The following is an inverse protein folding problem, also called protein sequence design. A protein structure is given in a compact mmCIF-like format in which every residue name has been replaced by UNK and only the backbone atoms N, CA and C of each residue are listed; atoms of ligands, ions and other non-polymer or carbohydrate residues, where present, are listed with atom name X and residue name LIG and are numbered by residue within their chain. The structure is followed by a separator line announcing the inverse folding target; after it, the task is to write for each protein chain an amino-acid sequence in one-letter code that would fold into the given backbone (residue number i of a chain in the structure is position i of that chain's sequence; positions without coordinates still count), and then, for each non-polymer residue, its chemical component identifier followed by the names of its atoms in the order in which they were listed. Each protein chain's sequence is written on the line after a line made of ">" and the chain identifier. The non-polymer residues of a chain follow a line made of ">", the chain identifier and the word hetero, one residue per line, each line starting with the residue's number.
data_IF_793865870473
#
_entry.id   IF_793865870473
#
_cell.length_a   1.000
_cell.length_b   1.000
_cell.length_c   1.000
_cell.angle_alpha   90.00
_cell.angle_beta   90.00
_cell.angle_gamma   90.00
#
_symmetry.space_group_name_H-M   'P 1'
#
loop_
_entity.id
_entity.type
_entity.pdbx_description
1 polymer ?
#
# COMPACT_ATOMS: atom_id res chain seq x y z
N UNK A 1 -48.39 17.83 -14.73
CA UNK A 1 -49.41 18.17 -13.22
C UNK A 1 -49.73 16.90 -12.69
N UNK A 2 -49.09 16.52 -11.05
CA UNK A 2 -48.61 17.22 -10.52
C UNK A 2 -49.24 16.49 -9.27
N UNK A 3 -48.39 15.20 -8.18
CA UNK A 3 -48.81 15.18 -6.76
C UNK A 3 -47.28 14.32 -6.05
N UNK A 4 -46.75 14.59 -5.32
CA UNK A 4 -46.69 15.31 -3.88
C UNK A 4 -47.27 13.43 -3.12
N UNK A 5 -46.21 13.60 -2.44
CA UNK A 5 -46.39 12.69 -1.43
C UNK A 5 -47.11 13.17 0.00
N UNK A 6 -46.94 12.81 1.30
CA UNK A 6 -45.92 12.12 2.13
C UNK A 6 -46.42 11.41 3.13
N UNK A 7 -45.49 10.95 4.38
CA UNK A 7 -46.17 11.07 5.50
C UNK A 7 -45.95 9.46 6.05
N UNK A 8 -45.03 9.56 7.08
CA UNK A 8 -44.12 8.32 8.21
C UNK A 8 -45.62 8.23 9.57
N UNK A 9 -44.98 6.46 9.20
CA UNK A 9 -45.77 6.35 10.85
C UNK A 9 -44.54 5.79 11.88
N UNK A 10 -44.17 6.09 12.85
CA UNK A 10 -43.38 5.30 14.06
C UNK A 10 -44.34 4.43 14.97
N UNK A 11 -43.84 3.20 15.27
CA UNK A 11 -43.90 2.30 16.35
C UNK A 11 -42.80 2.37 17.01
N UNK A 12 -43.29 2.36 18.48
CA UNK A 12 -41.93 2.26 19.42
C UNK A 12 -42.93 0.81 19.84
N UNK A 13 -41.43 -0.11 20.70
CA UNK A 13 -41.45 -1.18 20.83
C UNK A 13 -40.73 -1.56 22.06
N UNK A 14 -41.05 -1.26 23.15
CA UNK A 14 -40.23 -2.05 24.53
C UNK A 14 -40.42 -3.11 24.67
N UNK A 15 -38.96 -3.47 24.70
CA UNK A 15 -39.18 -5.51 25.21
C UNK A 15 -37.70 -5.83 25.89
N UNK A 16 -37.98 -5.81 27.42
CA UNK A 16 -36.87 -6.33 27.79
C UNK A 16 -37.17 -7.90 28.01
N UNK A 17 -35.48 -8.44 28.27
CA UNK A 17 -34.87 -9.02 28.87
C UNK A 17 -35.65 -10.69 28.86
N UNK A 18 -34.58 -11.73 28.26
CA UNK A 18 -35.04 -13.23 28.45
C UNK A 18 -33.90 -13.83 28.40
N UNK A 19 -33.34 -14.26 28.94
CA UNK A 19 -31.87 -14.99 29.40
C UNK A 19 -32.12 -16.56 29.00
N UNK A 20 -31.51 -17.26 28.46
CA UNK A 20 -31.66 -18.51 27.99
C UNK A 20 -30.24 -19.06 27.93
N UNK A 21 -30.22 -20.09 29.03
CA UNK A 21 -28.63 -20.78 29.55
C UNK A 21 -28.21 -21.57 27.81
N UNK A 22 -27.32 -21.05 27.55
CA UNK A 22 -26.43 -22.28 26.64
C UNK A 22 -25.55 -22.94 27.48
N UNK A 23 -26.12 -24.45 27.29
CA UNK A 23 -25.60 -25.82 27.53
C UNK A 23 -23.91 -25.68 27.12
N UNK A 24 -23.28 -25.99 28.04
CA UNK A 24 -21.52 -26.13 28.23
C UNK A 24 -21.67 -27.72 27.32
N UNK A 25 -21.35 -27.02 25.70
CA UNK A 25 -20.86 -28.30 24.84
C UNK A 25 -19.07 -28.56 25.43
N UNK A 26 -18.68 -29.47 26.32
CA UNK A 26 -17.41 -30.38 26.46
C UNK A 26 -17.13 -30.40 24.89
N UNK A 27 -15.81 -29.71 24.33
CA UNK A 27 -15.54 -30.30 23.07
C UNK A 27 -14.78 -31.16 23.03
N UNK A 28 -14.98 -32.32 22.21
CA UNK A 28 -14.08 -33.87 22.59
C UNK A 28 -12.49 -33.48 22.07
N UNK A 29 -11.83 -34.08 22.40
CA UNK A 29 -10.33 -34.13 22.24
C UNK A 29 -10.23 -35.08 20.62
N UNK A 30 -10.24 -34.25 19.61
CA UNK A 30 -10.32 -35.09 18.40
C UNK A 30 -9.44 -33.90 17.28
N UNK A 31 -8.89 -33.54 17.26
CA UNK A 31 -7.63 -32.84 16.04
C UNK A 31 -6.51 -32.04 16.74
N UNK A 32 -5.53 -32.72 15.90
CA UNK A 32 -4.28 -31.66 16.68
C UNK A 32 -4.49 -30.39 15.48
N UNK A 33 -4.51 -28.91 15.83
CA UNK A 33 -4.69 -27.50 15.16
C UNK A 33 -3.06 -28.01 15.35
N UNK A 34 -2.71 -28.62 13.76
CA UNK A 34 -1.83 -28.13 13.05
C UNK A 34 -0.97 -26.79 13.05
N UNK A 35 -1.06 -26.39 14.11
CA UNK A 35 -0.17 -24.40 13.71
C UNK A 35 1.05 -25.07 12.71
N UNK A 36 0.50 -24.61 11.62
CA UNK A 36 0.72 -24.84 10.38
C UNK A 36 1.61 -23.28 10.45
N UNK A 37 2.89 -23.03 11.19
CA UNK A 37 3.80 -22.05 10.68
C UNK A 37 3.54 -22.21 9.25
N UNK A 38 3.42 -20.49 8.90
CA UNK A 38 3.56 -20.25 7.17
C UNK A 38 4.92 -20.08 6.80
N UNK A 39 5.34 -21.45 6.38
CA UNK A 39 6.88 -21.66 6.12
C UNK A 39 7.54 -20.52 5.76
N UNK A 40 8.55 -19.77 5.76
CA UNK A 40 8.96 -18.32 5.04
C UNK A 40 9.21 -19.24 3.87
N UNK A 41 9.06 -18.45 3.11
CA UNK A 41 9.54 -18.62 1.03
C UNK A 41 10.84 -18.64 1.50
N UNK A 42 11.68 -19.59 1.11
CA UNK A 42 12.79 -20.24 1.24
C UNK A 42 13.83 -19.08 -0.14
N UNK A 43 14.52 -18.58 0.88
CA UNK A 43 15.30 -17.44 1.29
C UNK A 43 16.04 -17.24 -0.17
N UNK A 44 16.13 -18.30 -1.51
CA UNK A 44 17.08 -18.64 -2.42
C UNK A 44 16.18 -18.78 -3.40
N UNK A 45 14.96 -18.29 -3.85
CA UNK A 45 14.45 -17.78 -5.27
C UNK A 45 14.90 -16.62 -5.91
N UNK A 46 14.92 -16.58 -7.03
CA UNK A 46 15.57 -15.87 -7.92
C UNK A 46 14.91 -14.30 -7.89
N UNK A 47 15.18 -13.70 -7.44
CA UNK A 47 14.38 -12.24 -7.54
C UNK A 47 13.97 -11.80 -9.17
N UNK A 48 12.71 -11.22 -8.96
CA UNK A 48 11.71 -11.86 -10.46
C UNK A 48 11.93 -10.03 -10.57
N UNK A 49 12.02 -9.02 -9.90
CA UNK A 49 11.83 -7.56 -10.20
C UNK A 49 12.96 -7.28 -10.78
N UNK A 50 13.26 -6.19 -11.65
CA UNK A 50 13.85 -5.24 -12.90
C UNK A 50 14.16 -4.43 -11.38
N UNK A 51 15.77 -4.21 -11.66
CA UNK A 51 16.00 -2.97 -10.92
C UNK A 51 15.44 -2.51 -9.53
N UNK A 52 15.25 -4.06 -8.83
CA UNK A 52 15.12 -4.12 -7.32
C UNK A 52 15.21 -2.85 -6.48
N UNK A 53 16.38 -2.53 -6.44
CA UNK A 53 16.88 -1.52 -5.83
C UNK A 53 17.50 0.33 -6.40
N UNK A 54 16.11 0.50 -7.45
CA UNK A 54 16.37 1.59 -8.03
C UNK A 54 17.52 2.40 -8.63
N UNK A 55 18.47 1.51 -8.35
CA UNK A 55 19.59 1.85 -9.19
C UNK A 55 19.80 2.89 -10.62
N UNK A 56 21.18 3.24 -11.12
CA UNK A 56 21.18 3.62 -12.36
C UNK A 56 20.46 4.93 -12.89
N UNK A 57 19.76 4.76 -14.13
CA UNK A 57 18.98 5.88 -14.65
C UNK A 57 17.40 6.10 -14.55
N UNK A 58 17.26 7.46 -14.45
CA UNK A 58 15.96 7.53 -14.34
C UNK A 58 15.55 8.57 -15.67
N UNK A 59 13.69 8.37 -16.11
CA UNK A 59 13.71 8.67 -17.45
C UNK A 59 12.07 9.44 -17.17
N UNK A 60 11.77 10.62 -17.36
CA UNK A 60 10.25 11.31 -17.04
C UNK A 60 9.40 10.21 -17.72
N UNK A 61 8.00 10.19 -17.21
CA UNK A 61 7.34 9.53 -17.56
C UNK A 61 6.46 10.50 -18.30
N UNK A 62 5.92 10.20 -20.00
CA UNK A 62 5.40 11.07 -21.00
C UNK A 62 6.18 12.24 -20.64
N UNK A 63 5.34 13.09 -21.45
CA UNK A 63 5.56 15.02 -21.16
C UNK A 63 6.24 15.43 -20.25
N UNK A 64 6.43 14.79 -18.67
CA UNK A 64 6.06 15.50 -17.36
C UNK A 64 7.45 15.29 -16.86
N UNK A 65 8.21 16.51 -16.71
CA UNK A 65 10.00 16.05 -16.73
C UNK A 65 9.99 16.23 -14.99
N UNK A 66 8.43 16.35 -13.98
CA UNK A 66 8.65 16.23 -12.54
C UNK A 66 8.16 14.52 -12.23
N UNK A 67 7.62 13.87 -13.72
CA UNK A 67 7.35 12.14 -13.14
C UNK A 67 8.75 11.34 -13.64
N UNK A 68 9.47 11.48 -12.88
CA UNK A 68 10.94 10.86 -13.19
C UNK A 68 10.91 9.32 -12.32
N UNK A 69 11.27 8.13 -13.04
CA UNK A 69 11.48 6.92 -12.39
C UNK A 69 12.10 6.35 -12.12
N UNK A 70 12.60 5.36 -11.85
CA UNK A 70 13.63 4.45 -12.11
C UNK A 70 13.41 3.51 -13.36
N UNK A 71 14.64 2.97 -13.85
CA UNK A 71 14.42 1.70 -15.31
C UNK A 71 13.46 0.64 -15.10
N UNK A 72 12.46 0.44 -15.92
CA UNK A 72 11.63 -0.54 -15.46
C UNK A 72 10.52 -0.56 -14.43
N UNK A 73 10.11 0.98 -13.30
CA UNK A 73 9.24 0.93 -12.90
C UNK A 73 8.47 1.80 -13.48
N UNK A 74 6.94 2.19 -12.93
CA UNK A 74 6.40 2.86 -13.35
C UNK A 74 5.29 3.61 -12.80
N UNK A 75 5.17 4.84 -12.67
CA UNK A 75 4.45 5.87 -11.90
C UNK A 75 3.06 5.32 -11.79
N UNK A 76 2.25 5.48 -10.90
CA UNK A 76 0.70 5.17 -10.62
C UNK A 76 -0.15 6.28 -9.61
N UNK A 77 -0.87 6.98 -9.53
CA UNK A 77 -1.42 7.92 -9.06
C UNK A 77 -3.35 7.71 -9.24
N UNK A 78 -4.00 7.83 -8.50
CA UNK A 78 -5.42 8.09 -7.95
C UNK A 78 -5.31 9.73 -8.29
N UNK A 79 -6.20 10.34 -9.17
CA UNK A 79 -6.31 11.42 -9.44
C UNK A 79 -7.95 11.60 -8.19
N UNK A 80 -7.78 12.91 -7.60
CA UNK A 80 -9.32 13.24 -6.78
C UNK A 80 -9.03 14.52 -6.27
N UNK A 81 -10.47 15.27 -5.66
CA UNK A 81 -10.48 16.71 -5.35
C UNK A 81 -9.49 16.63 -3.79
N UNK A 82 -9.48 15.59 -2.95
CA UNK A 82 -8.23 15.51 -2.54
C UNK A 82 -6.74 14.95 -2.50
N UNK A 83 -7.03 14.37 -3.77
CA UNK A 83 -5.79 13.46 -4.01
C UNK A 83 -5.09 14.40 -5.33
N UNK A 84 -3.43 14.99 -4.37
CA UNK A 84 -2.62 15.93 -5.61
C UNK A 84 -1.68 15.13 -6.24
N UNK A 85 -1.61 14.88 -7.75
CA UNK A 85 -0.37 14.17 -8.32
C UNK A 85 1.00 14.39 -7.51
N UNK A 86 1.24 13.76 -7.33
CA UNK A 86 3.06 13.73 -6.28
C UNK A 86 4.05 13.96 -7.83
N UNK A 87 5.03 14.70 -7.46
CA UNK A 87 6.27 14.45 -8.46
C UNK A 87 7.18 13.30 -7.80
N UNK A 88 7.83 12.84 -8.72
CA UNK A 88 8.72 11.24 -8.75
C UNK A 88 9.90 12.16 -9.13
N UNK A 89 10.91 11.58 -8.22
CA UNK A 89 12.48 11.85 -8.86
C UNK A 89 13.60 10.64 -7.60
N UNK A 90 14.54 10.48 -8.33
CA UNK A 90 15.86 9.89 -7.37
C UNK A 90 15.75 11.13 -6.23
N UNK A 91 16.53 9.89 -4.96
CA UNK A 91 16.65 10.46 -4.02
C UNK A 91 18.14 9.82 -3.95
N UNK A 92 19.19 10.78 -4.17
CA UNK A 92 20.01 10.13 -4.15
C UNK A 92 21.07 10.41 -2.76
N UNK A 93 22.24 9.51 -2.87
CA UNK A 93 23.06 9.61 -1.41
C UNK A 93 23.92 10.60 -1.03
N UNK A 94 24.38 11.23 -1.88
CA UNK A 94 24.71 12.73 -1.51
C UNK A 94 24.00 13.72 -1.29
N UNK A 95 22.67 13.66 -1.73
CA UNK A 95 21.77 14.49 -0.76
C UNK A 95 20.90 14.20 0.10
N UNK A 96 20.38 13.20 0.65
CA UNK A 96 19.70 12.85 1.47
C UNK A 96 19.64 11.15 2.04
N UNK A 97 21.62 10.90 2.22
CA UNK A 97 21.56 9.44 2.90
C UNK A 97 21.15 8.71 3.29
N UNK A 98 19.88 9.27 4.24
CA UNK A 98 18.84 8.83 5.47
C UNK A 98 17.68 8.09 4.63
N UNK A 99 17.47 8.44 3.33
CA UNK A 99 16.40 8.35 2.67
C UNK A 99 16.92 6.83 1.74
N UNK A 100 18.45 6.22 1.80
CA UNK A 100 18.45 5.48 1.05
C UNK A 100 19.12 3.84 2.04
N UNK A 101 18.16 2.95 1.81
CA UNK A 101 17.99 1.76 2.35
C UNK A 101 19.61 0.71 1.92
N UNK A 102 20.00 0.97 0.30
CA UNK A 102 20.97 0.51 0.05
C UNK A 102 21.83 1.72 -1.20
N UNK A 103 22.97 1.42 -1.68
CA UNK A 103 23.59 1.70 -2.90
C UNK A 103 23.52 3.70 -3.11
N UNK A 104 23.02 3.63 -3.97
CA UNK A 104 23.54 5.39 -4.37
C UNK A 104 22.09 6.32 -4.27
N UNK A 105 20.89 5.43 -4.76
CA UNK A 105 19.50 5.72 -4.95
C UNK A 105 18.29 4.84 -4.74
N UNK A 106 17.01 5.63 -4.77
CA UNK A 106 16.12 5.11 -4.25
C UNK A 106 14.93 5.98 -4.96
N UNK A 107 13.94 5.61 -5.64
CA UNK A 107 12.62 6.28 -5.98
C UNK A 107 12.46 7.00 -4.62
N UNK A 108 11.85 8.64 -5.20
CA UNK A 108 11.41 9.34 -4.12
C UNK A 108 9.90 9.71 -5.03
N UNK A 109 8.90 9.84 -4.23
CA UNK A 109 7.58 10.45 -4.36
C UNK A 109 7.20 11.85 -3.64
N UNK A 110 6.59 12.75 -3.60
CA UNK A 110 5.94 13.30 -2.57
C UNK A 110 5.16 14.61 -3.04
N UNK A 111 4.44 15.62 -2.72
CA UNK A 111 3.41 16.56 -2.71
C UNK A 111 3.86 17.70 -1.68
N UNK A 112 4.36 18.62 -1.93
CA UNK A 112 3.79 19.96 -0.93
C UNK A 112 2.60 20.27 -0.87
N UNK A 113 2.04 20.48 0.16
CA UNK A 113 0.75 20.67 1.19
C UNK A 113 -0.23 19.94 0.26
N UNK A 114 -0.06 18.91 0.31
CA UNK A 114 -1.61 18.07 -0.71
C UNK A 114 -1.27 16.18 0.24
N UNK A 115 -1.83 15.86 0.18
CA UNK A 115 -2.16 14.64 -0.18
C UNK A 115 -1.68 14.16 -1.30
N UNK A 116 -1.86 12.72 -1.55
CA UNK A 116 -2.01 11.53 -2.60
C UNK A 116 -2.04 10.32 -2.34
N UNK A 117 -2.63 9.81 -3.22
CA UNK A 117 -2.27 8.23 -3.10
C UNK A 117 -1.87 7.80 -4.82
N UNK A 118 -0.71 7.16 -4.33
CA UNK A 118 0.42 6.86 -5.72
C UNK A 118 1.40 6.40 -5.11
N UNK A 119 1.83 5.45 -6.22
CA UNK A 119 3.25 4.53 -5.84
C UNK A 119 3.70 4.20 -7.40
N UNK A 120 5.40 2.99 -7.01
CA UNK A 120 5.79 2.77 -8.31
C UNK A 120 4.80 0.95 -8.29
N UNK A 121 4.81 0.89 -10.10
CA UNK A 121 4.29 -0.66 -10.27
C UNK A 121 5.27 -1.52 -11.30
N UNK A 122 5.49 -2.58 -11.14
CA UNK A 122 6.53 -3.38 -12.53
C UNK A 122 5.69 -4.66 -12.47
N UNK A 123 5.12 -5.20 -13.45
CA UNK A 123 4.49 -6.62 -14.03
C UNK A 123 5.38 -7.80 -14.05
N UNK A 124 5.32 -8.02 -13.32
CA UNK A 124 6.18 -9.61 -13.05
C UNK A 124 5.40 -11.05 -13.98
N UNK A 125 6.15 -11.35 -15.24
CA UNK A 125 5.46 -12.27 -16.08
C UNK A 125 5.90 -13.71 -15.74
N UNK A 126 5.31 -14.51 -16.05
CA UNK A 126 5.62 -16.03 -16.68
C UNK A 126 5.49 -16.74 -14.91
N UNK A 127 4.59 -16.49 -14.06
CA UNK A 127 4.39 -17.05 -12.81
C UNK A 127 3.70 -18.30 -12.86
N UNK A 128 4.42 -19.06 -12.48
CA UNK A 128 3.60 -20.83 -12.77
C UNK A 128 2.48 -20.24 -11.67
N UNK A 129 1.25 -20.92 -11.91
CA UNK A 129 0.66 -20.74 -10.93
C UNK A 129 0.27 -21.46 -9.32
N UNK A 130 -0.56 -21.57 -8.52
CA UNK A 130 -0.32 -22.28 -7.17
C UNK A 130 1.56 -21.55 -6.88
N UNK A 131 2.45 -21.20 -7.23
CA UNK A 131 3.84 -20.78 -6.87
C UNK A 131 3.21 -20.06 -5.12
N UNK A 132 4.03 -20.36 -4.59
CA UNK A 132 4.19 -19.24 -3.44
C UNK A 132 5.39 -17.98 -3.78
N UNK A 133 4.73 -16.87 -3.81
CA UNK A 133 5.91 -16.10 -4.05
C UNK A 133 6.17 -14.95 -2.82
N UNK A 134 7.09 -14.10 -2.50
CA UNK A 134 7.25 -12.97 -1.12
C UNK A 134 7.97 -12.28 -1.64
N UNK A 135 7.29 -10.87 -1.48
CA UNK A 135 7.62 -9.47 -1.47
C UNK A 135 8.08 -8.63 -0.23
N UNK A 136 8.96 -8.09 -0.47
CA UNK A 136 9.81 -7.37 0.73
C UNK A 136 9.90 -5.91 -0.03
N UNK A 137 9.82 -5.10 0.96
CA UNK A 137 10.58 -2.90 0.36
C UNK A 137 10.70 -2.64 1.41
N UNK A 138 11.79 -2.01 1.40
CA UNK A 138 12.73 -1.14 2.52
C UNK A 138 11.57 0.37 1.91
N UNK A 139 10.60 0.79 2.82
CA UNK A 139 9.62 2.39 3.07
C UNK A 139 10.24 3.28 3.71
N UNK A 140 10.56 4.32 3.88
CA UNK A 140 10.55 5.72 4.85
C UNK A 140 9.37 6.64 4.14
N UNK A 141 8.45 6.89 5.26
CA UNK A 141 7.63 8.36 5.03
C UNK A 141 8.01 9.84 5.62
N UNK A 142 7.80 10.87 5.44
CA UNK A 142 8.54 11.61 6.06
C UNK A 142 6.94 13.02 5.74
N UNK A 143 6.99 13.85 6.42
CA UNK A 143 6.11 14.88 6.43
C UNK A 143 6.55 16.04 7.19
N UNK A 144 6.39 16.96 7.08
CA UNK A 144 6.60 18.43 7.65
C UNK A 144 5.87 19.16 7.38
N UNK A 145 5.21 20.30 8.56
CA UNK A 145 4.37 21.12 8.18
C UNK A 145 4.95 22.59 7.74
N UNK A 146 6.53 22.58 8.42
CA UNK A 146 7.53 24.22 7.90
C UNK A 146 8.43 23.84 7.30
N UNK A 147 8.79 24.73 6.02
CA UNK A 147 9.78 24.29 5.33
C UNK A 147 10.82 24.17 5.49
N UNK A 148 11.45 25.13 6.16
CA UNK A 148 12.64 25.77 6.94
C UNK A 148 13.34 24.05 8.22
N UNK A 149 12.09 23.80 8.58
CA UNK A 149 12.09 22.47 9.73
C UNK A 149 12.27 21.14 8.88
N UNK A 150 12.34 21.27 7.83
CA UNK A 150 12.44 19.57 6.50
C UNK A 150 13.86 19.36 6.52
N UNK A 151 14.05 18.37 6.93
CA UNK A 151 15.53 17.77 7.20
C UNK A 151 16.15 16.86 5.57
#
# INVERSE_FOLDING_TARGET
>A
MGTAGPASTEESASGSEGETPVQEETPSNGASAGGGTASACPAGGQNRLLNPSFEGSYAAFGAFKELNHAANWFPWWQDGANNLRPEFKPAEVSVAPNRIHSGNTAQQYFKSFGQFKAGLYQSVLNVTPGSRLQFSAHGQAWSCEEFGLCP
#
